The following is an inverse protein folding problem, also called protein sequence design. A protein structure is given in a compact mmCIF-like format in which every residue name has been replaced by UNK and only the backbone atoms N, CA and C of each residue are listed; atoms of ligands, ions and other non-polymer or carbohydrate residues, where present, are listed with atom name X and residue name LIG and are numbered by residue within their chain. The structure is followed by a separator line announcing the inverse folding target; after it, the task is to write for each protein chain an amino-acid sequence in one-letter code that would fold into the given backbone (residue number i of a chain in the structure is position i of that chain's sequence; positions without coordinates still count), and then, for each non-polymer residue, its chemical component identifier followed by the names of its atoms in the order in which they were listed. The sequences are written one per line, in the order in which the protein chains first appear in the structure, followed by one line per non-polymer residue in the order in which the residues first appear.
data_IF_220110416080
#
_entry.id   IF_220110416080
#
_cell.length_a   1.000
_cell.length_b   1.000
_cell.length_c   1.000
_cell.angle_alpha   90.00
_cell.angle_beta   90.00
_cell.angle_gamma   90.00
#
_symmetry.space_group_name_H-M   'P 1'
#
loop_
_entity.id
_entity.type
_entity.pdbx_description
1 polymer ?
#
# COMPACT_ATOMS: atom_id res chain seq x y z
N UNK A 1 0.33 -4.99 8.45
CA UNK A 1 -0.36 -4.34 7.81
C UNK A 1 0.70 -2.87 7.35
N UNK A 2 0.35 -2.03 6.05
CA UNK A 2 1.32 -0.83 6.30
C UNK A 2 0.59 -0.34 7.19
N UNK A 3 1.37 0.51 7.98
CA UNK A 3 1.08 1.46 9.81
C UNK A 3 1.48 0.41 11.12
N UNK A 4 1.50 -0.82 10.74
CA UNK A 4 1.79 -1.64 12.21
C UNK A 4 3.43 -1.56 12.28
N UNK A 5 3.53 -1.27 13.57
CA UNK A 5 5.01 -1.40 13.98
C UNK A 5 6.38 -2.85 13.71
N UNK A 6 5.05 -4.09 13.61
CA UNK A 6 5.53 -5.12 13.28
C UNK A 6 5.64 -5.30 11.62
N UNK A 7 5.49 -4.55 10.85
CA UNK A 7 5.85 -4.87 9.43
C UNK A 7 6.70 -3.62 8.97
N UNK A 8 7.18 -2.84 9.80
CA UNK A 8 8.68 -1.87 9.57
C UNK A 8 9.64 -2.33 9.39
N UNK A 9 10.23 -3.76 9.76
CA UNK A 9 11.45 -4.25 9.43
C UNK A 9 11.52 -4.71 8.25
N UNK A 10 10.23 -5.13 7.65
CA UNK A 10 10.02 -5.83 6.18
C UNK A 10 9.76 -4.99 5.23
N UNK A 11 9.01 -3.43 5.45
CA UNK A 11 8.87 -2.97 4.40
C UNK A 11 10.33 -1.95 4.48
N UNK A 12 11.46 -1.69 5.33
CA UNK A 12 12.53 -1.07 5.33
C UNK A 12 13.28 -1.97 4.72
N UNK A 13 13.08 -3.80 4.64
CA UNK A 13 14.33 -4.48 3.45
C UNK A 13 13.87 -4.27 2.56
N UNK A 14 12.62 -4.43 1.60
CA UNK A 14 12.20 -4.44 0.20
C UNK A 14 12.18 -2.65 -0.24
N UNK A 15 12.60 -1.55 0.52
CA UNK A 15 13.05 -0.69 0.07
C UNK A 15 14.50 -0.87 0.33
N UNK A 16 15.13 -1.18 0.66
CA UNK A 16 16.53 -1.61 0.34
C UNK A 16 16.81 -2.48 -0.74
N UNK A 17 15.93 -3.41 -0.96
CA UNK A 17 16.31 -4.44 -2.21
C UNK A 17 16.36 -3.47 -3.51
N UNK A 18 14.75 -2.66 -3.37
CA UNK A 18 15.12 -1.78 -4.80
C UNK A 18 15.92 -0.97 -4.82
N UNK A 19 17.09 -0.15 -3.84
CA UNK A 19 18.35 0.49 -4.17
C UNK A 19 19.13 -0.63 -4.68
N UNK A 20 19.54 -1.43 -4.00
CA UNK A 20 20.64 -2.79 -4.35
C UNK A 20 20.22 -3.24 -5.91
N UNK A 21 19.30 -3.80 -6.01
CA UNK A 21 18.99 -4.58 -7.38
C UNK A 21 18.80 -3.88 -8.78
N UNK A 22 18.06 -2.13 -8.21
CA UNK A 22 17.75 -1.61 -9.56
C UNK A 22 15.89 -1.33 -9.62
N UNK A 23 15.25 0.08 -9.97
CA UNK A 23 14.03 -0.05 -10.09
C UNK A 23 13.07 -1.18 -10.79
N UNK A 24 13.83 -1.05 -12.00
CA UNK A 24 13.22 -2.26 -13.12
C UNK A 24 12.84 -4.09 -12.44
N UNK A 25 13.62 -4.30 -11.83
CA UNK A 25 13.60 -5.88 -11.10
C UNK A 25 12.93 -5.89 -9.64
N UNK A 26 12.28 -4.76 -9.33
CA UNK A 26 11.02 -4.61 -8.23
C UNK A 26 9.85 -4.07 -8.51
N UNK A 27 8.74 -4.62 -8.52
CA UNK A 27 7.38 -4.69 -8.52
C UNK A 27 6.79 -4.30 -7.16
N UNK A 28 6.25 -3.23 -7.06
CA UNK A 28 5.31 -2.73 -5.48
C UNK A 28 3.80 -3.28 -6.13
N UNK A 29 3.13 -4.18 -5.46
CA UNK A 29 1.88 -4.12 -5.70
C UNK A 29 1.27 -3.68 -4.23
N UNK A 30 0.59 -3.18 -4.06
CA UNK A 30 -0.43 -2.41 -2.74
C UNK A 30 -1.78 -3.02 -3.02
N UNK A 31 -2.09 -3.84 -2.09
CA UNK A 31 -3.41 -4.05 -1.39
C UNK A 31 -3.97 -3.62 -0.61
N UNK A 32 -5.17 -3.02 -0.18
CA UNK A 32 -6.20 -2.08 -0.21
C UNK A 32 -7.23 -2.47 -0.15
N UNK A 33 -8.68 -1.96 1.10
CA UNK A 33 -10.29 -2.27 1.03
C UNK A 33 -10.40 -1.18 0.84
N UNK A 34 -11.68 -1.06 -0.55
CA UNK A 34 -12.45 -0.26 -0.60
C UNK A 34 -13.78 -0.70 -0.06
N UNK A 35 -14.31 -0.20 1.01
CA UNK A 35 -15.69 -1.10 1.94
C UNK A 35 -16.65 -0.25 0.93
N UNK A 36 -17.99 -0.83 0.81
CA UNK A 36 -19.23 -0.61 0.33
C UNK A 36 -20.37 0.60 1.88
N UNK A 37 -20.38 1.41 1.66
CA UNK A 37 -20.75 1.90 3.21
C UNK A 37 -22.20 1.86 2.89
N UNK A 38 -23.29 1.19 2.79
CA UNK A 38 -24.62 0.84 3.13
C UNK A 38 -25.21 1.82 3.43
N UNK A 39 -25.61 2.68 4.19
CA UNK A 39 -25.76 3.40 4.96
C UNK A 39 -26.18 4.91 3.85
N UNK A 40 -24.86 4.97 3.11
CA UNK A 40 -24.80 6.17 1.89
C UNK A 40 -24.78 5.64 0.74
N UNK A 41 -24.96 4.54 0.15
CA UNK A 41 -25.07 3.65 -1.12
C UNK A 41 -24.09 3.58 -1.92
N UNK A 42 -22.45 4.21 -0.96
CA UNK A 42 -21.40 4.46 -1.80
C UNK A 42 -20.05 3.73 -1.30
N UNK A 43 -18.99 3.97 -2.45
CA UNK A 43 -17.61 3.04 -2.12
C UNK A 43 -16.62 3.91 -1.92
N UNK A 44 -16.18 3.81 -0.57
CA UNK A 44 -15.27 5.06 0.27
C UNK A 44 -13.74 4.42 -0.41
N UNK A 45 -13.28 5.21 -0.90
CA UNK A 45 -11.71 5.04 -1.50
C UNK A 45 -10.85 5.59 -0.31
N UNK A 46 -11.07 6.39 0.70
CA UNK A 46 -10.60 7.23 1.27
C UNK A 46 -9.61 6.05 2.47
N UNK A 47 -10.05 5.36 2.78
CA UNK A 47 -9.24 4.27 3.16
C UNK A 47 -8.03 3.74 2.12
N UNK A 48 -8.08 3.35 0.69
CA UNK A 48 -7.19 3.24 -0.02
C UNK A 48 -6.29 4.32 0.20
N UNK A 49 -6.77 6.00 0.08
CA UNK A 49 -5.87 6.90 0.31
C UNK A 49 -4.90 6.86 1.58
N UNK A 50 -5.55 6.80 2.27
CA UNK A 50 -4.91 6.94 3.75
C UNK A 50 -3.15 6.24 3.38
N UNK A 51 -3.86 4.67 3.18
CA UNK A 51 -2.91 3.52 2.96
C UNK A 51 -1.99 3.58 2.48
N UNK A 52 -2.09 4.42 0.97
CA UNK A 52 -1.24 4.65 0.17
C UNK A 52 -0.06 5.80 0.57
N UNK A 53 -0.94 7.01 1.55
CA UNK A 53 0.11 7.72 1.99
C UNK A 53 0.95 7.19 2.76
N UNK A 54 1.07 6.52 3.50
CA UNK A 54 1.45 5.66 4.68
C UNK A 54 2.35 5.17 4.19
N UNK A 55 2.14 4.11 2.70
CA UNK A 55 3.41 3.63 2.27
C UNK A 55 4.32 4.31 1.67
N UNK A 56 3.82 5.66 1.29
CA UNK A 56 4.62 6.59 0.55
C UNK A 56 5.46 6.91 1.37
N UNK A 57 5.11 7.36 2.55
CA UNK A 57 5.87 7.83 3.90
C UNK A 57 7.05 6.90 4.11
N UNK A 58 7.06 5.96 4.04
CA UNK A 58 8.21 4.67 4.14
C UNK A 58 9.00 5.06 2.90
N UNK A 59 8.93 5.48 2.21
CA UNK A 59 9.67 5.69 0.73
C UNK A 59 9.34 4.22 -0.73
N UNK A 60 8.41 3.99 0.05
CA UNK A 60 8.01 2.62 -1.33
C UNK A 60 6.72 3.64 -1.95
N UNK A 61 7.01 3.77 -3.17
CA UNK A 61 6.14 3.82 -4.37
C UNK A 61 5.55 2.59 -4.91
N UNK A 62 4.22 2.92 -5.05
CA UNK A 62 3.25 1.36 -5.24
C UNK A 62 3.19 1.65 -6.68
N UNK A 63 3.75 0.45 -7.08
CA UNK A 63 3.39 0.26 -8.88
C UNK A 63 2.26 0.12 -9.27
N UNK A 64 1.61 -0.81 -8.50
CA UNK A 64 0.17 -1.14 -8.86
C UNK A 64 -0.94 -1.17 -7.22
N UNK A 65 -1.47 -0.49 -7.10
CA UNK A 65 -2.92 -0.63 -6.58
C UNK A 65 -4.10 -1.84 -6.70
N UNK A 66 -4.11 -3.36 -6.04
CA UNK A 66 -5.47 -3.53 -6.16
C UNK A 66 -6.09 -3.59 -4.61
N UNK A 67 -7.30 -2.84 -5.39
CA UNK A 67 -8.62 -2.76 -4.58
C UNK A 67 -9.69 -4.34 -4.59
N UNK A 68 -9.68 -4.68 -3.53
CA UNK A 68 -10.52 -5.77 -2.89
C UNK A 68 -12.14 -4.53 -2.22
N UNK A 69 -12.90 -5.81 -2.80
CA UNK A 69 -14.16 -5.02 -2.61
C UNK A 69 -15.02 -6.24 -2.13
N UNK A 70 -16.62 -6.00 -1.79
CA UNK A 70 -17.49 -6.95 -0.34
C UNK A 70 -18.42 -7.26 -1.95
#
# INVERSE_FOLDING_TARGET
TVGDIESLPFLEAIRQIKSDIGRDNVMYIHCTLVPYIKAAGEMKTKPTQHSVKELRSLGIQPNVIVLRTE
#
